data_IF_582265793296
#
_entry.id   IF_582265793296
#
_cell.length_a   1.000
_cell.length_b   1.000
_cell.length_c   1.000
_cell.angle_alpha   90.00
_cell.angle_beta   90.00
_cell.angle_gamma   90.00
#
_symmetry.space_group_name_H-M   'P 1'
#
loop_
_entity.id
_entity.type
_entity.pdbx_description
1 polymer ?
#
# COMPACT_ATOMS: atom_id res chain seq x y z
N UNK A 1 -38.82 16.54 29.46
CA UNK A 1 -38.93 16.26 27.79
C UNK A 1 -37.10 16.13 27.66
N UNK A 2 -36.47 14.54 27.61
CA UNK A 2 -35.61 14.18 27.69
C UNK A 2 -34.85 14.87 25.95
N UNK A 3 -33.77 15.42 26.48
CA UNK A 3 -33.31 15.83 25.24
C UNK A 3 -32.29 14.84 24.66
N UNK A 4 -32.38 14.42 23.90
CA UNK A 4 -31.54 13.13 23.24
C UNK A 4 -30.03 13.67 22.48
N UNK A 5 -29.34 13.45 23.19
CA UNK A 5 -27.82 13.71 22.32
C UNK A 5 -27.43 12.69 21.53
N UNK A 6 -26.85 13.27 20.40
CA UNK A 6 -26.63 12.75 19.03
C UNK A 6 -25.31 11.41 19.10
N UNK A 7 -25.99 10.67 18.69
CA UNK A 7 -25.19 9.36 18.46
C UNK A 7 -23.63 9.94 17.94
N UNK A 8 -22.49 9.68 18.61
CA UNK A 8 -21.01 9.69 17.95
C UNK A 8 -20.76 8.59 17.10
N UNK A 9 -21.04 8.83 15.86
CA UNK A 9 -21.07 7.62 15.09
C UNK A 9 -19.50 7.91 14.76
N UNK A 10 -18.57 6.63 14.83
CA UNK A 10 -17.56 6.43 14.56
C UNK A 10 -16.89 6.45 12.90
N UNK A 11 -17.14 7.60 12.00
CA UNK A 11 -16.64 7.91 10.83
C UNK A 11 -15.27 6.92 11.00
N UNK A 12 -15.56 6.20 9.80
CA UNK A 12 -13.97 4.88 9.58
C UNK A 12 -13.36 6.04 8.94
N UNK A 13 -12.04 6.17 9.34
CA UNK A 13 -10.94 6.96 8.44
C UNK A 13 -10.76 6.57 7.52
N UNK A 14 -10.80 6.48 6.49
CA UNK A 14 -10.36 6.01 4.96
C UNK A 14 -8.78 6.72 5.00
N UNK A 15 -7.72 6.37 5.04
CA UNK A 15 -6.28 6.52 4.52
C UNK A 15 -6.53 6.97 3.13
N UNK A 16 -5.91 8.19 2.92
CA UNK A 16 -5.74 8.21 1.36
C UNK A 16 -4.52 7.47 0.81
N UNK A 17 -5.32 6.90 -0.05
CA UNK A 17 -4.39 5.98 -0.92
C UNK A 17 -3.33 6.64 -1.45
N UNK A 18 -2.18 6.16 -0.75
CA UNK A 18 -0.90 6.40 -0.95
C UNK A 18 -0.82 5.75 -2.18
N UNK A 19 -0.38 6.14 -3.47
CA UNK A 19 -0.27 5.12 -4.96
C UNK A 19 0.38 4.08 -4.70
N UNK A 20 0.37 2.71 -4.58
CA UNK A 20 1.26 1.54 -3.94
C UNK A 20 1.99 2.15 -5.47
N UNK A 21 3.33 1.95 -5.48
CA UNK A 21 4.32 1.23 -6.14
C UNK A 21 4.48 -0.08 -6.73
N UNK A 22 3.31 -0.02 -7.97
CA UNK A 22 3.22 -2.04 -8.65
C UNK A 22 2.24 -1.91 -9.15
N UNK A 23 1.18 -0.88 -9.50
CA UNK A 23 -0.03 -1.04 -9.52
C UNK A 23 -0.18 -0.43 -10.86
N UNK A 24 0.44 -0.87 -12.06
CA UNK A 24 0.39 0.30 -13.70
C UNK A 24 -1.53 0.10 -13.97
N UNK A 25 -1.92 1.17 -12.92
CA UNK A 25 -3.20 1.33 -13.83
C UNK A 25 -3.40 2.36 -14.58
N UNK A 26 -4.40 1.96 -15.81
CA UNK A 26 -4.46 2.93 -16.70
C UNK A 26 -5.71 4.22 -15.78
N UNK A 27 -5.60 5.42 -16.38
CA UNK A 27 -6.41 6.60 -16.10
C UNK A 27 -8.00 6.15 -15.58
N UNK A 28 -8.87 6.41 -14.93
CA UNK A 28 -10.24 6.33 -15.28
C UNK A 28 -10.66 6.74 -16.39
N UNK A 29 -10.62 8.04 -16.68
CA UNK A 29 -10.73 9.17 -17.77
C UNK A 29 -10.32 8.72 -19.15
N UNK A 30 -9.35 7.67 -19.48
CA UNK A 30 -8.73 7.28 -20.65
C UNK A 30 -9.78 7.73 -21.78
N UNK A 31 -10.82 7.00 -21.65
CA UNK A 31 -12.10 7.00 -22.69
C UNK A 31 -12.29 8.55 -23.10
N UNK A 32 -12.38 9.52 -21.96
CA UNK A 32 -13.02 10.09 -22.19
C UNK A 32 -11.95 11.28 -23.16
N UNK A 33 -10.83 10.90 -22.58
CA UNK A 33 -9.55 11.76 -23.31
C UNK A 33 -9.08 11.56 -24.63
N UNK A 34 -8.70 10.63 -24.76
CA UNK A 34 -9.50 10.26 -25.86
C UNK A 34 -10.01 10.64 -27.25
N UNK A 35 -11.04 10.08 -26.96
CA UNK A 35 -12.69 10.96 -27.27
C UNK A 35 -12.57 12.38 -27.41
N UNK A 36 -12.12 13.02 -26.61
CA UNK A 36 -11.77 14.40 -26.70
C UNK A 36 -10.81 15.07 -27.79
N UNK A 37 -9.41 14.38 -27.84
CA UNK A 37 -8.26 14.55 -28.56
C UNK A 37 -8.61 14.47 -29.73
N UNK A 38 -9.86 12.97 -30.29
CA UNK A 38 -9.76 12.84 -31.88
C UNK A 38 -10.59 13.83 -32.35
N UNK A 39 -11.81 14.20 -31.28
CA UNK A 39 -12.68 15.31 -31.78
C UNK A 39 -12.43 16.65 -32.12
N UNK A 40 -11.04 17.00 -31.76
CA UNK A 40 -10.36 18.48 -31.65
C UNK A 40 -9.34 18.03 -32.37
N UNK A 41 -9.31 17.11 -32.82
CA UNK A 41 -7.72 17.20 -33.76
C UNK A 41 -6.56 18.01 -33.83
N UNK A 42 -6.13 18.50 -32.62
CA UNK A 42 -5.11 18.86 -32.35
C UNK A 42 -4.09 18.71 -31.64
N UNK A 43 -3.02 18.96 -31.81
CA UNK A 43 -1.30 18.41 -31.52
C UNK A 43 -1.65 19.42 -30.15
N UNK A 44 -2.29 19.36 -29.17
CA UNK A 44 -1.63 20.50 -27.96
C UNK A 44 -0.56 19.60 -26.98
N UNK A 45 0.11 20.36 -26.25
CA UNK A 45 1.41 20.32 -25.95
C UNK A 45 1.51 18.97 -25.11
N UNK A 46 0.54 18.17 -24.24
CA UNK A 46 0.51 16.47 -23.77
C UNK A 46 -0.08 15.82 -25.37
N UNK A 47 -0.37 16.02 -26.45
CA UNK A 47 -0.35 14.94 -26.96
C UNK A 47 -0.15 15.15 -28.56
N UNK A 48 0.55 13.76 -29.31
CA UNK A 48 1.45 13.82 -30.02
C UNK A 48 0.52 12.73 -30.85
N UNK A 49 0.61 13.02 -32.54
CA UNK A 49 -0.04 11.80 -33.35
C UNK A 49 0.89 11.28 -34.34
N UNK A 50 1.10 9.87 -34.92
CA UNK A 50 1.85 9.28 -35.53
C UNK A 50 1.03 8.05 -36.29
N UNK A 51 1.93 8.07 -37.85
CA UNK A 51 0.76 7.53 -38.59
C UNK A 51 2.02 5.82 -38.16
N UNK A 52 3.00 5.46 -37.94
CA UNK A 52 3.59 4.47 -37.51
C UNK A 52 4.61 4.70 -36.50
N UNK A 53 5.03 3.94 -35.14
CA UNK A 53 5.79 4.43 -34.66
C UNK A 53 7.33 3.66 -35.17
N UNK A 54 8.31 3.79 -35.26
CA UNK A 54 9.44 3.51 -35.29
C UNK A 54 10.01 2.86 -34.06
N UNK A 55 10.41 1.53 -33.56
CA UNK A 55 11.11 1.29 -32.42
C UNK A 55 12.20 1.01 -32.74
N UNK A 56 13.57 1.24 -33.99
CA UNK A 56 14.52 0.50 -34.41
C UNK A 56 14.92 1.66 -35.46
N UNK A 57 16.36 1.29 -35.66
CA UNK A 57 16.62 2.56 -37.00
C UNK A 57 16.98 4.10 -36.83
N UNK A 58 16.96 4.49 -37.73
CA UNK A 58 17.40 5.93 -37.84
C UNK A 58 16.89 6.84 -36.86
N UNK A 59 15.35 6.53 -37.35
CA UNK A 59 14.14 7.28 -36.81
C UNK A 59 13.31 6.64 -35.14
N UNK A 60 14.32 5.47 -34.42
CA UNK A 60 14.18 5.20 -33.31
C UNK A 60 14.83 6.91 -32.82
N UNK A 61 16.04 8.03 -32.67
CA UNK A 61 15.98 8.73 -32.54
C UNK A 61 14.89 9.35 -32.20
N UNK A 62 13.83 10.03 -32.73
CA UNK A 62 12.64 10.98 -32.75
C UNK A 62 11.82 10.10 -32.11
N UNK A 63 11.53 9.32 -32.00
CA UNK A 63 10.37 8.20 -30.98
C UNK A 63 11.02 8.37 -29.49
N UNK A 64 12.26 8.27 -29.03
CA UNK A 64 12.43 8.74 -27.81
C UNK A 64 12.58 10.21 -27.63
N UNK A 65 12.95 11.15 -28.70
CA UNK A 65 12.92 12.35 -27.94
C UNK A 65 10.83 12.88 -28.35
N UNK A 66 10.62 12.07 -28.55
CA UNK A 66 9.27 12.52 -28.80
C UNK A 66 8.43 11.96 -27.16
N UNK A 67 9.15 10.95 -26.69
CA UNK A 67 8.18 9.91 -25.75
C UNK A 67 8.93 11.00 -24.52
N UNK A 68 10.16 11.49 -24.74
CA UNK A 68 10.88 12.11 -23.26
C UNK A 68 10.36 13.74 -23.43
N UNK A 69 10.14 13.85 -24.62
CA UNK A 69 9.24 15.11 -24.54
C UNK A 69 8.03 15.73 -23.66
N UNK A 70 7.11 14.28 -24.06
CA UNK A 70 5.77 14.28 -23.99
C UNK A 70 5.83 13.82 -21.90
N UNK A 71 6.94 13.29 -21.56
CA UNK A 71 6.44 12.61 -20.14
C UNK A 71 7.52 14.34 -19.56
N UNK A 72 8.55 15.31 -20.07
CA UNK A 72 8.95 15.96 -19.32
C UNK A 72 7.71 17.46 -19.50
N UNK A 73 7.16 17.76 -20.73
CA UNK A 73 6.10 18.19 -20.22
C UNK A 73 4.81 18.29 -19.65
N UNK A 74 4.87 19.83 -18.99
CA UNK A 74 4.06 19.79 -17.73
C UNK A 74 2.58 20.28 -18.67
N UNK A 75 1.25 20.11 -17.67
CA UNK A 75 0.15 20.75 -18.33
C UNK A 75 -1.24 19.61 -17.34
N UNK A 76 -2.12 20.63 -17.26
CA UNK A 76 -3.07 20.74 -16.45
C UNK A 76 -4.15 20.00 -17.27
N UNK A 77 -3.52 19.66 -18.94
CA UNK A 77 -4.90 19.24 -19.52
C UNK A 77 -4.85 17.36 -19.56
N UNK A 78 -6.14 16.51 -19.49
CA UNK A 78 -5.89 15.54 -19.68
C UNK A 78 -5.63 14.51 -18.06
N UNK A 79 -5.99 16.07 -16.88
CA UNK A 79 -5.46 15.20 -15.84
C UNK A 79 -3.93 15.21 -15.79
N UNK A 80 -2.91 15.95 -16.33
CA UNK A 80 -1.54 15.35 -16.18
C UNK A 80 -0.79 14.43 -17.35
N UNK A 81 -1.55 13.65 -17.91
CA UNK A 81 -1.40 12.42 -18.81
C UNK A 81 -0.95 13.13 -19.91
N UNK A 82 0.24 12.61 -20.39
CA UNK A 82 0.52 12.68 -22.03
C UNK A 82 0.12 11.52 -22.77
N UNK A 83 -0.67 11.72 -24.18
CA UNK A 83 -0.16 10.52 -24.92
C UNK A 83 0.21 11.00 -26.48
N UNK A 84 0.93 9.94 -26.92
CA UNK A 84 0.89 9.13 -27.98
C UNK A 84 0.18 8.64 -29.06
N UNK A 85 -0.91 8.93 -29.96
CA UNK A 85 -1.80 8.35 -30.58
C UNK A 85 -0.80 7.31 -32.15
N UNK A 86 -0.85 6.43 -31.84
CA UNK A 86 -0.32 5.48 -33.22
C UNK A 86 -1.67 5.24 -34.29
N UNK A 87 -1.28 5.17 -35.16
CA UNK A 87 -2.20 4.91 -36.36
C UNK A 87 -3.52 6.30 -37.03
N UNK A 88 -2.28 7.60 -36.03
CA UNK A 88 -3.11 8.53 -36.81
C UNK A 88 -2.34 9.77 -37.36
N UNK A 89 -2.80 10.44 -38.18
CA UNK A 89 -2.16 11.13 -39.31
C UNK A 89 -1.58 13.01 -38.32
N UNK A 90 -1.15 13.61 -38.83
CA UNK A 90 -0.40 14.86 -38.39
C UNK A 90 -1.91 15.85 -37.98
N UNK A 91 -2.85 15.26 -38.57
CA UNK A 91 -4.03 15.98 -39.11
C UNK A 91 -5.41 15.83 -37.96
N UNK A 92 -5.48 14.74 -37.15
CA UNK A 92 -5.87 14.24 -36.13
C UNK A 92 -6.48 13.06 -36.68
N UNK A 93 -6.23 12.49 -37.87
CA UNK A 93 -7.30 11.83 -39.11
C UNK A 93 -6.83 10.44 -38.66
N UNK A 94 -7.47 9.11 -37.77
CA UNK A 94 -7.44 7.85 -37.84
C UNK A 94 -7.28 7.08 -39.53
N UNK A 95 -5.71 6.44 -39.53
CA UNK A 95 -5.41 6.11 -40.66
C UNK A 95 -5.27 4.50 -40.21
N UNK A 96 -5.14 4.14 -39.51
CA UNK A 96 -5.30 2.66 -39.01
C UNK A 96 -4.01 2.38 -38.56
N UNK A 97 -3.54 1.00 -37.86
CA UNK A 97 -2.20 0.45 -37.31
C UNK A 97 -2.55 -0.76 -38.70
N UNK A 98 -1.06 -1.26 -38.64
CA UNK A 98 -0.71 -2.25 -39.13
C UNK A 98 -1.18 -3.58 -38.87
N UNK A 99 -1.93 -4.51 -39.67
CA UNK A 99 -3.21 -5.51 -39.30
C UNK A 99 -2.51 -6.66 -38.32
N UNK A 100 -0.54 -6.61 -38.31
CA UNK A 100 -0.39 -7.47 -37.17
C UNK A 100 0.50 -6.64 -35.88
N UNK A 101 0.08 -5.89 -35.59
CA UNK A 101 0.53 -4.73 -34.13
C UNK A 101 -0.11 -5.69 -32.92
N UNK A 102 1.13 -6.26 -32.60
CA UNK A 102 -0.05 -6.55 -30.75
C UNK A 102 1.05 -5.37 -30.27
N UNK A 103 -0.02 -4.94 -29.21
CA UNK A 103 0.46 -4.09 -28.23
C UNK A 103 1.31 -4.45 -27.38
N UNK A 104 1.70 -5.60 -26.40
CA UNK A 104 1.68 -6.45 -25.35
C UNK A 104 3.48 -6.54 -25.69
N UNK A 105 3.58 -6.69 -27.29
CA UNK A 105 4.82 -7.08 -27.49
C UNK A 105 5.61 -5.83 -27.75
N UNK A 106 4.88 -4.58 -28.72
CA UNK A 106 5.34 -3.53 -28.63
C UNK A 106 5.15 -2.55 -27.51
N UNK A 107 4.49 -2.89 -26.43
CA UNK A 107 5.03 -2.28 -24.81
C UNK A 107 6.20 -2.92 -23.87
N UNK A 108 6.81 -4.09 -24.87
CA UNK A 108 7.90 -4.79 -23.91
C UNK A 108 8.97 -4.52 -25.02
N UNK A 109 9.10 -3.87 -26.00
CA UNK A 109 10.01 -3.86 -26.94
C UNK A 109 10.13 -2.07 -26.94
N UNK A 110 9.45 -1.92 -26.81
CA UNK A 110 9.36 0.26 -25.77
C UNK A 110 10.38 0.07 -24.59
N UNK A 111 9.87 -1.06 -24.23
CA UNK A 111 10.19 -0.52 -22.53
C UNK A 111 11.89 -1.54 -22.25
N UNK A 112 12.07 -2.15 -23.10
CA UNK A 112 13.83 -2.74 -23.23
C UNK A 112 14.30 -1.77 -23.96
N UNK A 113 13.86 -0.94 -24.82
CA UNK A 113 14.76 -0.23 -25.95
C UNK A 113 14.79 1.37 -24.90
N UNK A 114 13.81 1.70 -24.53
CA UNK A 114 13.69 2.90 -24.11
C UNK A 114 14.74 2.81 -22.50
N UNK A 115 14.75 2.07 -21.64
CA UNK A 115 15.38 1.51 -20.51
C UNK A 115 16.94 1.87 -20.61
N UNK A 116 17.41 1.40 -21.47
CA UNK A 116 19.02 1.79 -21.81
C UNK A 116 19.50 3.08 -22.47
N UNK A 117 18.29 3.66 -23.04
CA UNK A 117 18.12 5.07 -23.43
C UNK A 117 18.11 6.22 -22.72
N UNK A 118 16.77 6.00 -21.90
CA UNK A 118 16.66 7.17 -20.82
C UNK A 118 16.75 7.04 -19.70
N UNK A 119 17.35 8.25 -18.75
CA UNK A 119 17.63 8.20 -17.40
C UNK A 119 16.49 9.41 -16.90
N UNK A 120 15.55 9.28 -15.38
CA UNK A 120 15.53 7.92 -14.89
C UNK A 120 14.64 7.58 -16.15
N UNK A 121 14.32 6.05 -16.17
CA UNK A 121 13.29 5.05 -16.93
C UNK A 121 12.19 5.94 -17.21
N UNK A 122 11.66 5.83 -18.83
CA UNK A 122 10.47 6.55 -18.69
C UNK A 122 8.95 4.93 -18.06
N UNK A 123 8.08 5.93 -17.76
CA UNK A 123 7.05 5.24 -17.01
C UNK A 123 5.84 5.18 -18.24
N UNK A 124 5.19 4.50 -18.77
CA UNK A 124 4.22 4.56 -19.40
C UNK A 124 3.64 3.22 -20.03
N UNK A 125 2.29 3.06 -20.52
CA UNK A 125 1.71 2.22 -20.92
C UNK A 125 0.73 2.00 -22.29
N UNK A 126 0.71 0.63 -23.13
CA UNK A 126 0.12 0.92 -24.92
C UNK A 126 -1.15 0.33 -24.15
N UNK A 127 -2.21 1.02 -24.57
CA UNK A 127 -3.85 0.56 -24.60
C UNK A 127 -3.74 -0.54 -25.81
N UNK A 128 -4.59 -1.58 -25.58
CA UNK A 128 -5.23 -1.93 -26.54
C UNK A 128 -5.84 -1.08 -28.01
N UNK A 129 -5.53 -1.58 -29.32
CA UNK A 129 -6.04 -1.37 -30.29
C UNK A 129 -7.28 -1.21 -30.40
N UNK A 130 -7.95 0.47 -30.82
CA UNK A 130 -9.58 0.68 -30.65
C UNK A 130 -9.85 1.27 -32.10
N UNK A 131 -11.25 0.73 -32.08
CA UNK A 131 -11.79 1.20 -33.70
C UNK A 131 -12.18 2.53 -33.64
N UNK A 132 -12.29 3.01 -34.44
CA UNK A 132 -12.47 4.51 -34.85
C UNK A 132 -13.09 4.79 -36.09
N UNK A 133 -13.81 5.63 -36.67
CA UNK A 133 -13.62 6.13 -37.72
C UNK A 133 -12.38 6.14 -38.82
N UNK A 134 -12.13 5.37 -40.06
CA UNK A 134 -11.19 5.20 -40.78
C UNK A 134 -9.98 4.11 -40.53
N UNK A 135 -10.01 3.47 -39.24
CA UNK A 135 -8.95 2.13 -38.83
C UNK A 135 -8.93 2.15 -36.94
N UNK A 136 -8.51 1.23 -37.17
CA UNK A 136 -7.46 1.24 -35.89
C UNK A 136 -6.95 2.02 -35.18
N UNK A 137 -6.53 2.65 -34.32
CA UNK A 137 -5.39 2.91 -33.39
C UNK A 137 -5.11 2.92 -32.22
N UNK A 138 -4.23 3.01 -31.44
CA UNK A 138 -3.71 2.93 -29.70
C UNK A 138 -3.19 4.42 -29.49
N UNK A 139 -2.78 4.15 -28.24
CA UNK A 139 -2.71 5.39 -27.43
C UNK A 139 -1.35 4.85 -26.44
N UNK A 140 -0.09 5.21 -26.33
CA UNK A 140 0.93 5.00 -25.60
C UNK A 140 0.33 6.48 -24.62
N UNK A 141 0.27 6.12 -23.06
CA UNK A 141 0.19 6.89 -22.08
C UNK A 141 1.15 6.84 -21.33
N UNK A 142 1.23 8.22 -21.19
CA UNK A 142 2.47 8.92 -20.11
C UNK A 142 2.02 9.35 -19.15
N UNK A 143 2.15 8.68 -17.78
CA UNK A 143 1.65 9.56 -16.65
C UNK A 143 2.48 10.97 -15.97
N UNK A 144 2.11 11.84 -15.07
CA UNK A 144 2.84 12.86 -15.06
C UNK A 144 4.33 12.16 -14.49
N UNK A 145 5.33 12.69 -14.95
CA UNK A 145 6.60 12.53 -13.94
C UNK A 145 7.01 12.95 -12.50
N UNK A 146 7.45 11.91 -12.05
CA UNK A 146 7.26 12.41 -10.28
C UNK A 146 8.73 12.09 -9.92
N UNK A 147 10.01 11.73 -10.47
CA UNK A 147 11.05 11.02 -10.40
C UNK A 147 12.63 12.59 -11.50
N UNK A 148 11.58 12.83 -11.59
CA UNK A 148 12.92 14.27 -12.65
C UNK A 148 12.89 14.46 -14.13
N UNK A 149 13.77 14.87 -14.97
CA UNK A 149 13.86 14.72 -16.30
C UNK A 149 13.80 13.57 -16.84
N UNK A 150 13.45 13.55 -17.61
CA UNK A 150 13.67 12.20 -18.82
C UNK A 150 14.69 12.81 -19.84
N UNK A 151 16.15 12.46 -19.72
CA UNK A 151 17.15 12.67 -20.06
C UNK A 151 17.83 11.65 -20.96
N UNK A 152 17.92 11.72 -22.56
CA UNK A 152 18.59 10.53 -23.15
C UNK A 152 19.77 10.46 -22.90
N UNK A 153 19.87 9.09 -22.36
CA UNK A 153 21.20 8.65 -21.65
C UNK A 153 22.17 7.51 -22.97
N UNK A 154 21.98 7.20 -23.54
CA UNK A 154 22.11 6.25 -24.60
C UNK A 154 23.17 6.24 -25.81
N UNK A 155 24.02 6.01 -26.17
CA UNK A 155 24.58 5.84 -27.62
C UNK A 155 23.20 4.60 -28.42
N UNK A 156 23.04 5.12 -29.61
CA UNK A 156 22.37 4.45 -30.05
C UNK A 156 20.76 4.79 -30.62
N UNK A 157 20.35 6.02 -30.05
CA UNK A 157 19.16 6.95 -30.19
C UNK A 157 19.05 7.37 -31.18
N UNK A 158 20.19 7.33 -32.41
CA UNK A 158 20.05 8.01 -33.52
C UNK A 158 20.70 9.71 -33.89
N UNK A 159 19.82 10.20 -34.14
CA UNK A 159 20.18 11.77 -34.25
C UNK A 159 19.78 12.46 -32.75
N UNK A 160 19.20 11.70 -31.62
CA UNK A 160 18.95 12.35 -30.23
C UNK A 160 20.27 12.22 -29.56
N UNK A 161 20.63 13.50 -29.47
CA UNK A 161 22.06 14.26 -28.39
C UNK A 161 21.82 13.25 -27.22
N UNK A 162 22.84 12.51 -26.58
CA UNK A 162 23.00 12.22 -25.11
C UNK A 162 23.56 13.40 -24.16
N UNK A 163 22.80 13.52 -23.10
CA UNK A 163 22.71 14.43 -22.10
C UNK A 163 21.69 15.25 -22.43
N UNK A 164 20.62 15.88 -23.26
CA UNK A 164 19.77 16.48 -23.87
C UNK A 164 18.81 15.83 -23.10
N UNK A 165 17.60 16.73 -22.77
CA UNK A 165 16.28 16.44 -22.46
C UNK A 165 15.31 17.52 -23.30
N UNK A 166 14.38 16.84 -23.65
CA UNK A 166 13.53 17.45 -24.56
C UNK A 166 11.87 18.06 -24.11
N UNK A 167 11.13 19.02 -24.54
CA UNK A 167 10.25 19.67 -23.89
C UNK A 167 9.01 19.53 -25.05
N UNK A 168 7.50 19.78 -24.98
CA UNK A 168 6.49 19.65 -25.73
C UNK A 168 6.48 21.09 -25.88
N UNK A 169 6.64 22.36 -27.17
CA UNK A 169 5.91 23.71 -27.03
C UNK A 169 4.97 23.78 -27.92
N UNK A 170 3.59 23.57 -27.75
CA UNK A 170 2.63 23.10 -29.04
C UNK A 170 3.27 21.95 -29.73
N UNK A 171 3.37 21.70 -31.00
CA UNK A 171 3.69 20.74 -31.83
C UNK A 171 5.07 19.89 -32.09
N UNK A 172 5.66 20.95 -31.44
CA UNK A 172 7.42 20.41 -31.36
C UNK A 172 8.01 20.10 -30.13
N UNK A 173 8.85 19.77 -30.23
CA UNK A 173 9.99 18.62 -28.75
C UNK A 173 11.20 20.06 -29.49
N UNK A 174 11.08 20.56 -28.21
CA UNK A 174 12.05 21.37 -28.13
C UNK A 174 13.54 20.96 -27.14
N UNK A 175 14.29 21.36 -26.94
CA UNK A 175 15.75 21.21 -26.17
C UNK A 175 14.90 22.32 -24.99
N UNK A 176 15.39 21.18 -23.90
CA UNK A 176 14.67 22.04 -22.39
C UNK A 176 15.50 23.36 -22.15
N UNK A 177 15.38 24.82 -21.13
CA UNK A 177 15.38 25.02 -20.74
C UNK A 177 15.66 25.42 -19.09
N UNK A 178 16.39 26.26 -18.84
CA UNK A 178 16.25 26.28 -17.25
C UNK A 178 14.64 26.57 -16.60
N UNK A 179 14.09 27.27 -17.17
CA UNK A 179 13.06 27.91 -16.95
C UNK A 179 12.24 26.48 -16.90
N UNK A 180 12.32 25.41 -18.05
CA UNK A 180 11.81 24.03 -18.11
C UNK A 180 11.53 23.07 -16.60
N UNK A 181 13.13 23.54 -16.33
CA UNK A 181 13.65 22.80 -15.71
C UNK A 181 12.99 23.54 -14.35
N UNK A 182 12.32 24.20 -13.98
CA UNK A 182 12.31 24.93 -12.71
C UNK A 182 10.25 24.55 -12.61
N UNK A 183 9.95 24.74 -13.93
CA UNK A 183 8.00 24.15 -13.55
C UNK A 183 7.90 22.76 -13.26
N UNK A 184 8.98 21.75 -14.02
CA UNK A 184 9.16 20.04 -13.30
C UNK A 184 9.14 20.26 -12.17
N UNK A 185 10.49 20.81 -11.41
CA UNK A 185 10.38 20.77 -10.41
C UNK A 185 9.62 21.05 -9.64
N UNK A 186 9.00 22.61 -9.90
CA UNK A 186 7.00 23.12 -8.71
C UNK A 186 6.78 21.91 -9.02
N UNK A 187 6.32 21.56 -9.81
CA UNK A 187 4.94 20.13 -10.72
C UNK A 187 5.78 19.02 -9.12
N UNK A 188 6.89 18.52 -9.69
CA UNK A 188 7.29 17.28 -8.80
C UNK A 188 6.97 17.98 -7.10
N UNK A 189 7.65 18.77 -6.78
CA UNK A 189 7.69 19.54 -5.50
C UNK A 189 5.91 19.50 -5.08
N UNK A 190 5.18 20.07 -5.50
CA UNK A 190 3.56 20.21 -5.18
C UNK A 190 2.87 18.89 -5.13
N UNK A 191 3.60 17.54 -5.70
CA UNK A 191 2.94 16.29 -5.72
C UNK A 191 3.20 16.13 -4.80
N UNK A 192 4.62 16.32 -4.09
CA UNK A 192 4.95 15.67 -2.51
C UNK A 192 4.31 16.70 -1.43
N UNK A 193 4.34 17.84 -1.69
CA UNK A 193 3.84 18.43 -0.56
C UNK A 193 1.93 18.73 -0.74
N UNK A 194 1.14 18.93 -1.65
CA UNK A 194 0.17 18.62 -1.52
C UNK A 194 -0.87 17.57 -0.58
N UNK A 195 0.47 15.85 -0.35
CA UNK A 195 -0.30 15.27 0.71
C UNK A 195 -0.27 15.64 1.82
N UNK A 196 1.02 16.43 2.23
CA UNK A 196 1.70 16.58 3.65
C UNK A 196 0.51 18.01 3.34
N UNK A 197 0.41 18.71 3.70
CA UNK A 197 -0.78 20.10 3.69
C UNK A 197 -1.70 19.47 3.84
N UNK A 198 -2.70 18.51 3.12
CA UNK A 198 -3.98 17.90 3.49
C UNK A 198 -3.61 17.58 5.08
N UNK A 199 -2.54 16.40 5.47
CA UNK A 199 -2.40 15.84 6.70
C UNK A 199 -2.27 17.30 7.15
N UNK A 200 -1.47 18.05 7.26
CA UNK A 200 -1.15 19.24 8.28
C UNK A 200 -2.63 20.02 8.57
N UNK A 201 -3.02 20.30 7.62
CA UNK A 201 -5.07 20.79 7.52
C UNK A 201 -5.75 20.07 8.70
N UNK A 202 -5.82 18.55 7.82
CA UNK A 202 -6.27 17.32 8.30
C UNK A 202 -6.11 17.56 10.49
N UNK A 203 -4.76 17.47 10.40
CA UNK A 203 -4.54 17.53 12.11
C UNK A 203 -5.07 18.89 12.54
N UNK A 204 -4.65 19.79 12.19
CA UNK A 204 -5.04 21.04 12.36
C UNK A 204 -6.58 21.09 13.02
N UNK A 205 -7.05 20.74 11.93
CA UNK A 205 -9.13 21.13 12.33
C UNK A 205 -9.00 19.51 13.84
N UNK A 206 -8.39 18.75 13.74
CA UNK A 206 -9.12 17.91 14.93
C UNK A 206 -7.99 18.22 16.06
N UNK A 207 -6.78 18.89 16.16
CA UNK A 207 -6.51 19.82 17.30
C UNK A 207 -7.40 20.84 17.59
N UNK A 208 -8.16 21.54 16.78
CA UNK A 208 -8.96 22.81 17.11
C UNK A 208 -9.92 22.12 17.74
N UNK A 209 -10.77 20.73 17.48
CA UNK A 209 -11.92 20.03 17.89
C UNK A 209 -11.86 20.07 19.08
N UNK A 210 -10.54 19.08 19.20
CA UNK A 210 -10.24 18.80 20.59
C UNK A 210 -10.17 19.49 21.84
N UNK A 211 -9.52 20.60 21.15
CA UNK A 211 -9.47 21.83 22.30
C UNK A 211 -10.59 22.39 22.51
N UNK A 212 -11.88 22.34 22.04
CA UNK A 212 -12.71 22.90 22.14
C UNK A 212 -13.64 21.82 22.85
N UNK A 213 -13.67 20.92 22.65
CA UNK A 213 -13.87 19.50 23.70
C UNK A 213 -13.33 19.97 25.01
N UNK A 214 -11.70 19.81 25.26
CA UNK A 214 -11.15 19.90 26.25
C UNK A 214 -11.73 21.43 27.34
N UNK A 215 -12.07 22.43 26.43
CA UNK A 215 -12.50 23.74 27.03
C UNK A 215 -14.34 23.57 27.31
N UNK A 216 -14.94 22.96 26.58
CA UNK A 216 -16.44 22.49 27.34
C UNK A 216 -16.07 21.16 28.20
N UNK A 217 -15.53 20.66 28.46
CA UNK A 217 -15.09 19.67 29.80
C UNK A 217 -14.70 20.57 31.25
N UNK A 218 -13.74 21.58 30.90
CA UNK A 218 -13.38 22.43 31.61
C UNK A 218 -14.63 23.12 32.74
N UNK A 219 -15.66 23.96 31.35
CA UNK A 219 -16.76 24.30 31.86
C UNK A 219 -17.80 23.39 32.52
N UNK A 220 -17.67 22.33 32.28
CA UNK A 220 -18.71 21.12 32.62
C UNK A 220 -18.35 20.97 34.33
N UNK A 221 -16.83 20.67 34.35
CA UNK A 221 -16.60 20.89 36.26
C UNK A 221 -16.43 21.59 36.28
N UNK A 222 -16.04 22.86 36.20
CA UNK A 222 -16.15 24.37 37.11
C UNK A 222 -17.56 24.52 37.27
N UNK A 223 -18.55 24.20 36.53
CA UNK A 223 -20.05 24.43 37.08
C UNK A 223 -20.74 23.25 38.01
N UNK A 224 -19.95 22.06 37.82
CA UNK A 224 -20.13 20.78 39.02
C UNK A 224 -21.17 20.30 38.58
N UNK A 225 -21.42 20.34 36.69
CA UNK A 225 -21.85 19.46 36.21
C UNK A 225 -20.88 18.71 35.55
N UNK A 226 -20.07 17.87 36.27
CA UNK A 226 -18.99 16.87 36.11
C UNK A 226 -19.63 15.54 35.50
N UNK A 227 -18.90 14.95 34.85
CA UNK A 227 -20.06 13.66 34.02
C UNK A 227 -19.85 12.27 35.05
N UNK A 228 -20.87 11.61 34.99
CA UNK A 228 -21.59 11.24 36.05
C UNK A 228 -20.34 9.78 36.61
N UNK A 229 -19.77 10.16 37.59
CA UNK A 229 -18.87 9.35 37.93
C UNK A 229 -18.67 7.78 38.01
N UNK A 230 -20.00 7.33 37.49
CA UNK A 230 -20.18 6.10 36.90
C UNK A 230 -19.86 5.68 35.28
N UNK A 231 -19.69 6.70 34.50
CA UNK A 231 -18.95 6.87 33.21
C UNK A 231 -17.74 6.85 33.14
N UNK A 232 -16.71 7.11 34.51
CA UNK A 232 -15.24 7.01 34.49
C UNK A 232 -14.97 6.02 35.27
N UNK A 233 -15.76 4.93 35.47
CA UNK A 233 -15.22 3.92 36.33
C UNK A 233 -14.65 2.52 35.69
N UNK A 234 -14.36 2.65 33.98
CA UNK A 234 -14.07 1.57 33.70
C UNK A 234 -12.61 1.35 33.33
N UNK A 235 -11.50 2.50 32.97
CA UNK A 235 -10.38 2.79 33.01
C UNK A 235 -10.03 3.36 34.26
N UNK A 236 -9.18 2.42 34.60
CA UNK A 236 -8.38 3.09 36.14
C UNK A 236 -7.41 4.33 35.22
N UNK A 237 -7.89 5.54 36.55
CA UNK A 237 -7.43 6.76 36.36
C UNK A 237 -5.35 7.19 36.21
N UNK A 238 -4.95 6.22 36.86
CA UNK A 238 -3.43 6.12 36.65
C UNK A 238 -3.22 5.25 34.92
N UNK A 239 -3.93 4.26 34.43
CA UNK A 239 -3.46 3.98 33.14
C UNK A 239 -3.92 5.50 32.09
N UNK A 240 -5.37 6.20 32.47
CA UNK A 240 -5.01 7.29 31.58
C UNK A 240 -4.16 8.28 31.78
N UNK A 241 -3.57 8.95 33.21
CA UNK A 241 -2.85 9.16 33.16
C UNK A 241 -1.09 8.95 32.57
N UNK A 242 -0.84 7.13 32.64
CA UNK A 242 0.28 7.08 32.68
C UNK A 242 -0.03 7.01 30.83
N UNK A 243 -1.04 6.74 30.34
CA UNK A 243 -1.06 6.81 28.59
C UNK A 243 -0.81 8.44 28.13
N UNK A 244 -1.31 9.19 29.09
CA UNK A 244 -1.30 10.89 28.98
C UNK A 244 0.24 11.45 28.81
N UNK A 245 0.84 11.05 29.71
CA UNK A 245 2.35 11.40 30.54
C UNK A 245 3.33 10.43 29.65
N UNK A 246 3.00 9.06 28.94
CA UNK A 246 4.08 8.39 28.50
C UNK A 246 4.38 8.88 27.27
N UNK A 247 5.70 8.75 27.00
CA UNK A 247 6.34 8.80 25.44
C UNK A 247 5.53 8.39 24.78
N UNK A 248 5.19 8.69 23.29
CA UNK A 248 5.31 7.60 22.20
C UNK A 248 5.53 6.40 22.07
N UNK A 249 6.84 6.02 22.43
CA UNK A 249 7.55 5.13 22.54
C UNK A 249 7.25 4.00 23.66
N UNK A 250 6.92 4.78 25.24
CA UNK A 250 5.99 3.90 26.52
C UNK A 250 4.70 3.60 26.13
N UNK A 251 3.75 4.80 25.16
CA UNK A 251 2.76 4.32 24.98
C UNK A 251 2.41 2.78 24.26
N UNK A 252 3.47 2.78 23.15
CA UNK A 252 3.71 1.85 22.00
C UNK A 252 3.94 0.12 22.95
N UNK A 253 4.78 0.64 23.74
CA UNK A 253 5.59 -0.51 25.03
C UNK A 253 4.48 -0.82 25.29
N UNK A 254 3.78 -0.17 26.40
CA UNK A 254 2.97 -0.45 27.19
C UNK A 254 1.51 -1.16 26.33
N UNK A 255 1.17 -0.69 24.91
CA UNK A 255 0.04 -1.21 24.39
C UNK A 255 0.49 -2.32 23.99
N UNK A 256 1.82 -3.05 23.33
CA UNK A 256 2.35 -4.07 22.91
C UNK A 256 2.00 -5.27 24.24
N UNK A 257 2.22 -4.56 25.23
CA UNK A 257 2.63 -6.10 26.44
C UNK A 257 0.89 -6.01 26.66
N UNK A 258 0.19 -5.08 27.07
CA UNK A 258 -1.14 -4.82 26.76
C UNK A 258 -1.86 -6.01 25.91
N UNK A 259 -1.71 -6.07 24.67
CA UNK A 259 -2.21 -6.43 23.57
C UNK A 259 -1.73 -8.33 23.78
N UNK A 260 -0.71 -8.17 24.49
CA UNK A 260 -0.11 -9.99 24.44
C UNK A 260 -0.86 -10.33 25.51
N UNK A 261 -1.17 -10.14 26.80
CA UNK A 261 -1.84 -10.18 27.89
C UNK A 261 -3.59 -10.61 27.28
N UNK A 262 -4.12 -9.57 27.00
CA UNK A 262 -5.37 -10.00 26.29
C UNK A 262 -5.22 -10.98 25.11
N UNK A 263 -4.27 -11.26 24.27
CA UNK A 263 -4.29 -12.10 23.59
C UNK A 263 -4.01 -13.64 24.08
N UNK A 264 -3.10 -13.78 25.43
CA UNK A 264 -2.98 -14.36 26.12
C UNK A 264 -4.31 -15.18 27.29
N UNK A 265 -5.05 -13.68 27.73
CA UNK A 265 -6.30 -14.37 28.04
C UNK A 265 -7.40 -14.76 26.80
N UNK A 266 -7.94 -14.10 26.06
CA UNK A 266 -8.58 -14.58 25.26
C UNK A 266 -8.36 -15.93 24.38
N UNK A 267 -7.46 -16.23 24.43
CA UNK A 267 -7.03 -18.01 24.24
C UNK A 267 -7.72 -18.51 24.58
N UNK A 268 -7.99 -18.52 26.43
CA UNK A 268 -8.38 -19.17 27.45
C UNK A 268 -9.45 -19.58 27.49
N UNK A 269 -10.38 -18.61 27.04
CA UNK A 269 -11.79 -18.41 26.81
C UNK A 269 -12.30 -19.01 25.40
N UNK A 270 -11.54 -18.91 23.97
CA UNK A 270 -11.86 -19.57 23.37
C UNK A 270 -10.98 -21.44 22.90
N UNK A 271 -10.51 -21.45 24.21
CA UNK A 271 -10.30 -22.96 24.32
C UNK A 271 -11.02 -23.66 25.38
N UNK A 272 -12.56 -23.41 25.07
CA UNK A 272 -13.54 -24.10 25.77
C UNK A 272 -13.41 -25.57 25.79
N UNK A 273 -14.19 -26.40 27.12
CA UNK A 273 -13.86 -27.90 26.62
C UNK A 273 -15.19 -28.45 25.13
N UNK A 274 -15.65 -27.85 24.68
CA UNK A 274 -16.42 -28.36 23.68
C UNK A 274 -15.20 -28.37 22.29
N UNK A 275 -14.00 -27.39 21.97
CA UNK A 275 -13.33 -27.08 21.16
C UNK A 275 -12.11 -28.09 21.55
N UNK A 276 -11.56 -28.60 22.58
CA UNK A 276 -10.73 -30.00 23.13
C UNK A 276 -11.90 -30.94 22.84
N UNK A 277 -12.85 -31.31 22.59
CA UNK A 277 -13.66 -32.52 22.45
C UNK A 277 -13.57 -32.58 20.69
N UNK A 278 -13.13 -31.38 20.02
CA UNK A 278 -13.30 -31.64 18.70
C UNK A 278 -11.72 -32.00 18.52
N UNK A 279 -10.91 -31.37 18.96
CA UNK A 279 -9.87 -31.88 18.89
C UNK A 279 -9.03 -33.53 19.39
N UNK A 280 -9.66 -34.00 20.50
CA UNK A 280 -9.20 -34.95 21.21
C UNK A 280 -9.53 -36.42 20.50
N UNK A 281 -10.60 -36.01 19.66
CA UNK A 281 -11.59 -37.47 19.22
C UNK A 281 -10.75 -38.31 18.01
N UNK A 282 -9.39 -37.91 17.81
CA UNK A 282 -8.79 -38.38 16.52
C UNK A 282 -9.45 -38.73 15.21
N UNK A 283 -10.74 -37.95 15.02
CA UNK A 283 -11.66 -38.14 14.69
C UNK A 283 -11.98 -37.27 13.14
N UNK A 284 -11.73 -37.71 11.87
CA UNK A 284 -12.26 -36.66 10.90
C UNK A 284 -13.28 -36.30 10.80
N UNK A 285 -14.41 -34.93 11.41
CA UNK A 285 -15.03 -34.71 11.74
C UNK A 285 -15.75 -33.33 12.18
N UNK A 286 -15.02 -32.43 11.83
CA UNK A 286 -15.60 -31.23 11.51
C UNK A 286 -16.11 -30.93 10.50
N UNK A 287 -17.03 -30.76 9.59
CA UNK A 287 -17.62 -30.04 9.11
C UNK A 287 -16.33 -29.33 8.04
N UNK A 288 -16.08 -29.41 6.99
CA UNK A 288 -15.53 -28.21 6.11
C UNK A 288 -15.61 -26.70 6.71
N UNK A 289 -17.15 -26.40 6.91
CA UNK A 289 -17.52 -25.21 7.24
C UNK A 289 -17.17 -24.85 8.72
N UNK A 290 -17.36 -25.99 9.52
CA UNK A 290 -17.03 -25.46 11.03
C UNK A 290 -15.30 -25.08 11.10
N UNK A 291 -14.69 -26.31 10.72
CA UNK A 291 -13.39 -26.13 10.56
C UNK A 291 -12.32 -24.65 9.62
N UNK A 292 -13.41 -24.10 9.07
CA UNK A 292 -13.26 -22.66 8.18
C UNK A 292 -13.98 -21.82 9.09
N UNK A 293 -14.66 -21.80 10.35
CA UNK A 293 -15.37 -21.28 11.55
C UNK A 293 -14.11 -21.10 12.45
N UNK A 294 -13.59 -21.88 12.88
CA UNK A 294 -12.22 -22.53 13.65
C UNK A 294 -11.04 -21.38 13.67
N UNK A 295 -10.62 -21.36 12.02
CA UNK A 295 -10.20 -21.14 11.80
C UNK A 295 -10.48 -19.25 11.59
N UNK A 296 -11.55 -19.08 11.00
CA UNK A 296 -11.65 -17.35 11.41
C UNK A 296 -11.65 -17.04 12.76
N UNK A 297 -11.98 -17.62 13.50
CA UNK A 297 -12.00 -17.39 15.22
C UNK A 297 -10.65 -17.21 15.73
N UNK A 298 -9.70 -17.98 15.23
CA UNK A 298 -8.22 -17.73 15.55
C UNK A 298 -7.43 -17.08 14.96
N UNK A 299 -7.74 -16.62 13.57
CA UNK A 299 -7.38 -14.86 12.96
C UNK A 299 -7.74 -13.60 13.60
N UNK A 300 -9.34 -13.70 13.97
CA UNK A 300 -9.69 -12.66 14.66
C UNK A 300 -9.44 -12.76 15.97
N UNK A 301 -8.92 -13.62 16.81
CA UNK A 301 -8.08 -14.07 17.86
C UNK A 301 -6.93 -13.03 17.80
N UNK A 302 -5.48 -13.65 16.71
CA UNK A 302 -4.74 -13.20 16.32
C UNK A 302 -4.73 -11.25 15.89
N UNK A 303 -5.60 -11.06 15.15
CA UNK A 303 -5.35 -9.95 14.68
C UNK A 303 -4.67 -8.26 15.28
N UNK A 304 -5.17 -8.39 16.46
CA UNK A 304 -4.92 -7.08 17.72
C UNK A 304 -3.39 -6.87 17.78
N UNK A 305 -2.89 -8.37 18.66
CA UNK A 305 -2.11 -8.50 18.26
C UNK A 305 -0.83 -8.43 17.08
N UNK A 306 -1.46 -9.18 16.32
CA UNK A 306 -0.40 -8.83 14.70
C UNK A 306 -0.54 -7.32 14.44
N UNK A 307 -1.80 -6.25 14.00
CA UNK A 307 -0.97 -5.06 14.36
C UNK A 307 -0.54 -4.76 14.70
N UNK A 308 -0.31 -4.91 16.15
CA UNK A 308 0.82 -4.37 17.50
C UNK A 308 2.24 -4.48 16.71
N UNK A 309 2.53 -6.11 16.69
CA UNK A 309 3.37 -6.39 16.70
C UNK A 309 4.55 -6.06 15.63
N UNK A 310 3.54 -6.36 14.71
CA UNK A 310 3.95 -5.73 13.09
C UNK A 310 4.42 -3.92 12.85
N UNK A 311 3.40 -3.28 13.94
CA UNK A 311 3.74 -2.12 14.07
C UNK A 311 5.34 -1.38 15.00
N UNK A 312 5.14 -2.20 15.95
CA UNK A 312 6.14 -2.08 17.12
C UNK A 312 8.04 -2.34 16.02
N UNK A 313 7.58 -3.93 15.00
CA UNK A 313 9.16 -4.21 14.02
C UNK A 313 9.36 -2.88 12.52
N UNK A 314 7.81 -2.91 12.49
CA UNK A 314 8.17 -1.47 11.55
C UNK A 314 8.84 -0.16 11.97
N UNK A 315 8.69 -0.13 13.19
CA UNK A 315 9.59 1.03 13.94
C UNK A 315 10.88 1.57 13.58
N UNK A 316 11.35 0.02 13.82
CA UNK A 316 13.02 -0.42 13.31
C UNK A 316 13.30 0.16 14.98
N UNK A 317 12.78 0.61 15.66
CA UNK A 317 13.64 0.87 17.20
C UNK A 317 13.41 -0.50 17.63
N UNK A 318 14.93 -0.65 18.26
CA UNK A 318 15.25 -1.98 19.01
C UNK A 318 14.33 -2.16 20.67
N UNK A 319 14.53 -1.20 21.34
CA UNK A 319 13.55 -1.27 22.34
C UNK A 319 11.68 -1.52 22.02
N UNK A 320 11.42 -1.38 21.06
CA UNK A 320 9.88 -1.68 20.38
C UNK A 320 9.90 -3.31 19.76
N UNK A 321 11.51 -3.45 19.35
CA UNK A 321 11.59 -4.99 19.12
C UNK A 321 11.18 -5.76 20.45
N UNK A 322 12.12 -5.25 21.43
CA UNK A 322 12.19 -6.14 22.36
C UNK A 322 10.80 -6.24 23.24
N UNK A 323 10.15 -4.91 23.28
CA UNK A 323 9.02 -5.18 23.81
C UNK A 323 7.53 -6.28 22.84
N UNK A 324 8.09 -6.07 21.66
CA UNK A 324 7.04 -7.36 20.78
C UNK A 324 7.45 -8.45 21.13
N UNK A 325 8.87 -8.92 21.45
CA UNK A 325 9.31 -9.82 21.73
C UNK A 325 8.68 -10.83 23.20
N UNK A 326 9.05 -9.77 24.12
CA UNK A 326 7.92 -10.21 25.50
C UNK A 326 6.66 -10.42 25.30
N UNK A 327 6.12 -9.16 24.27
CA UNK A 327 4.54 -9.64 24.65
C UNK A 327 4.50 -11.10 23.59
N UNK A 328 4.97 -11.40 22.89
CA UNK A 328 5.12 -12.60 21.75
C UNK A 328 5.39 -13.81 22.92
N UNK A 329 6.30 -13.60 23.97
CA UNK A 329 6.91 -14.94 25.22
C UNK A 329 5.68 -14.89 26.14
N UNK A 330 5.14 -13.71 26.30
CA UNK A 330 4.15 -13.93 27.57
C UNK A 330 2.78 -14.66 26.90
N UNK A 331 2.47 -14.33 25.85
CA UNK A 331 1.38 -15.22 24.86
C UNK A 331 1.39 -16.41 24.58
N UNK A 332 2.89 -17.12 24.31
CA UNK A 332 3.57 -18.31 24.23
C UNK A 332 3.28 -19.06 25.27
N UNK A 333 3.79 -18.19 26.90
CA UNK A 333 4.13 -18.50 28.39
C UNK A 333 2.43 -19.83 28.39
N UNK A 334 1.66 -18.96 27.89
CA UNK A 334 0.17 -19.75 27.91
C UNK A 334 -0.14 -20.42 27.52
N UNK A 335 0.53 -21.25 26.39
CA UNK A 335 0.16 -22.33 25.53
C UNK A 335 -0.08 -23.63 25.97
N UNK A 336 0.69 -23.71 27.03
CA UNK A 336 0.33 -25.20 27.65
C UNK A 336 -0.34 -25.70 28.10
N UNK A 337 -0.68 -27.40 27.55
CA UNK A 337 -1.95 -27.68 27.88
C UNK A 337 -2.60 -28.45 29.43
N UNK A 338 -3.39 -27.69 29.44
CA UNK A 338 -4.00 -27.54 30.93
C UNK A 338 -3.56 -28.94 31.86
N UNK A 339 -2.66 -28.89 32.67
CA UNK A 339 -2.37 -30.18 33.66
C UNK A 339 -4.01 -31.39 33.75
N UNK A 340 -3.51 -32.47 32.81
CA UNK A 340 -4.17 -33.67 33.25
C UNK A 340 -4.91 -34.09 31.71
N UNK A 341 -4.87 -33.45 30.81
CA UNK A 341 -5.02 -33.23 29.42
C UNK A 341 -4.01 -33.98 28.46
N UNK A 342 -4.58 -34.82 27.61
CA UNK A 342 -3.74 -35.30 26.10
C UNK A 342 -3.73 -34.09 25.27
N UNK A 343 -2.97 -33.71 24.22
CA UNK A 343 -3.27 -33.25 23.07
C UNK A 343 -2.66 -33.86 21.98
N UNK A 344 -3.40 -34.22 21.18
CA UNK A 344 -3.19 -34.38 19.76
C UNK A 344 -2.37 -33.81 18.80
N UNK A 345 -1.18 -33.95 18.22
CA UNK A 345 -0.78 -32.81 17.20
C UNK A 345 -1.28 -31.92 16.46
N UNK A 346 -2.31 -32.15 15.97
CA UNK A 346 -3.38 -31.67 15.36
C UNK A 346 -4.10 -30.30 16.66
N UNK A 347 -4.23 -30.55 17.52
CA UNK A 347 -4.69 -29.62 18.82
C UNK A 347 -3.42 -28.36 19.11
N UNK A 348 -2.39 -29.29 19.27
CA UNK A 348 -1.20 -28.42 19.62
C UNK A 348 -0.63 -27.38 18.58
N UNK A 349 -0.68 -27.98 17.19
CA UNK A 349 -1.12 -26.71 15.75
C UNK A 349 -1.68 -26.04 15.69
N UNK A 350 -3.24 -26.04 16.24
CA UNK A 350 -3.94 -25.30 16.18
C UNK A 350 -4.04 -24.02 17.73
N UNK A 351 -3.76 -24.73 18.20
CA UNK A 351 -3.22 -23.98 19.71
C UNK A 351 -2.22 -22.95 19.08
N UNK A 352 -1.44 -23.19 18.54
CA UNK A 352 0.03 -22.44 18.12
C UNK A 352 -0.40 -21.71 17.41
N UNK A 353 -1.56 -22.04 16.32
CA UNK A 353 -1.75 -21.20 15.12
C UNK A 353 -1.72 -19.38 14.99
N UNK A 354 -2.49 -18.74 15.83
CA UNK A 354 -2.78 -17.72 15.92
C UNK A 354 -1.62 -17.02 16.28
N UNK A 355 -0.31 -17.61 17.54
CA UNK A 355 0.61 -16.97 17.73
C UNK A 355 1.94 -16.99 16.93
N UNK A 356 1.37 -18.36 15.70
CA UNK A 356 2.34 -18.56 14.22
C UNK A 356 2.03 -17.21 13.09
N UNK A 357 0.84 -16.96 13.32
CA UNK A 357 0.23 -16.20 12.12
C UNK A 357 0.63 -14.46 12.94
N UNK A 358 0.86 -13.87 13.90
CA UNK A 358 1.58 -12.91 14.52
C UNK A 358 2.98 -13.42 14.36
N UNK A 359 3.50 -13.72 14.31
CA UNK A 359 5.22 -14.35 14.10
C UNK A 359 5.19 -13.93 12.65
N UNK A 360 4.80 -14.40 11.92
CA UNK A 360 4.94 -14.48 10.29
C UNK A 360 4.50 -13.00 10.02
N UNK A 361 3.73 -12.31 9.85
CA UNK A 361 3.36 -10.92 9.68
C UNK A 361 4.12 -10.11 10.63
N UNK A 362 5.09 -10.19 11.49
CA UNK A 362 6.20 -9.79 12.33
C UNK A 362 7.57 -9.35 11.51
N UNK A 363 7.78 -10.98 10.99
CA UNK A 363 9.04 -11.49 10.44
C UNK A 363 8.72 -10.94 8.55
N UNK A 364 7.88 -10.80 7.96
CA UNK A 364 7.58 -10.64 6.60
C UNK A 364 8.10 -8.82 6.91
N UNK A 365 7.32 -7.99 8.27
CA UNK A 365 7.76 -6.64 7.77
C UNK A 365 9.19 -6.45 7.95
N UNK A 366 9.78 -7.20 8.82
CA UNK A 366 11.39 -7.13 9.55
C UNK A 366 11.74 -7.57 8.29
N UNK A 367 11.83 -8.51 6.77
CA UNK A 367 12.34 -8.77 6.18
C UNK A 367 12.38 -7.84 5.03
N UNK A 368 10.83 -7.08 4.67
CA UNK A 368 10.76 -5.84 3.52
C UNK A 368 12.09 -4.73 4.20
N UNK A 369 12.21 -4.30 5.64
CA UNK A 369 12.83 -3.40 6.15
C UNK A 369 14.15 -3.72 6.37
N UNK A 370 14.38 -5.23 6.24
CA UNK A 370 16.06 -5.56 5.84
C UNK A 370 16.67 -5.27 7.04
N UNK A 371 15.63 -5.13 8.30
CA UNK A 371 16.15 -5.79 9.64
C UNK A 371 16.07 -7.05 10.25
N UNK A 372 17.61 -7.76 10.11
CA UNK A 372 18.14 -9.06 9.96
C UNK A 372 18.05 -9.17 11.50
N UNK A 373 18.28 -8.34 12.48
CA UNK A 373 17.97 -7.90 14.22
C UNK A 373 17.15 -8.17 14.70
N UNK A 374 15.61 -7.89 14.38
CA UNK A 374 14.20 -8.23 14.42
C UNK A 374 13.72 -9.74 13.85
N UNK A 375 14.42 -9.70 12.63
CA UNK A 375 14.13 -11.17 12.19
C UNK A 375 14.25 -12.12 12.89
N UNK A 376 15.76 -12.40 13.63
CA UNK A 376 16.29 -12.87 14.11
C UNK A 376 15.52 -13.36 15.42
N UNK A 377 15.86 -12.16 16.11
CA UNK A 377 14.71 -11.86 17.57
C UNK A 377 13.09 -12.99 17.82
N UNK A 378 12.57 -12.76 16.50
CA UNK A 378 11.31 -13.07 15.98
C UNK A 378 11.26 -14.74 15.81
N UNK A 379 12.30 -15.11 15.37
CA UNK A 379 13.32 -16.71 15.24
C UNK A 379 13.13 -17.07 16.39
N UNK A 380 14.38 -16.64 16.85
CA UNK A 380 14.28 -17.43 18.30
C UNK A 380 13.26 -17.46 19.26
N UNK A 381 12.18 -16.62 19.21
CA UNK A 381 10.73 -16.85 20.08
C UNK A 381 10.24 -17.90 19.03
N UNK A 382 9.87 -18.16 17.59
CA UNK A 382 9.77 -19.27 17.18
C UNK A 382 10.24 -20.32 17.37
N UNK A 383 11.85 -20.55 17.64
CA UNK A 383 12.33 -21.53 18.18
C UNK A 383 12.02 -22.13 19.57
N UNK A 384 11.51 -21.03 20.71
CA UNK A 384 11.39 -21.43 21.82
C UNK A 384 9.95 -22.15 21.89
N UNK A 385 9.02 -21.42 21.00
CA UNK A 385 7.18 -21.90 21.02
C UNK A 385 7.32 -23.29 20.28
N UNK A 386 8.44 -23.89 19.35
CA UNK A 386 8.26 -25.12 19.06
C UNK A 386 9.67 -25.94 18.64
N UNK A 387 9.78 -26.61 19.78
CA UNK A 387 11.29 -27.20 20.32
C UNK A 387 11.25 -28.55 19.55
N UNK A 388 9.99 -29.21 18.93
CA UNK A 388 10.28 -29.97 17.89
C UNK A 388 10.16 -29.86 16.37
N UNK A 389 10.91 -30.00 15.38
CA UNK A 389 10.95 -29.86 14.33
C UNK A 389 9.91 -30.11 13.31
N UNK A 390 8.81 -31.31 14.17
CA UNK A 390 7.50 -31.77 13.04
C UNK A 390 6.44 -30.92 13.08
N UNK A 391 6.91 -29.96 14.33
CA UNK A 391 5.41 -29.51 14.68
C UNK A 391 5.59 -28.04 13.65
N UNK A 392 7.00 -27.38 13.64
CA UNK A 392 7.37 -26.49 12.17
C UNK A 392 6.96 -26.80 10.98
N UNK A 393 7.32 -28.24 11.02
CA UNK A 393 6.70 -28.37 9.15
C UNK A 393 5.09 -28.36 9.34
N UNK A 394 4.55 -28.91 9.88
CA UNK A 394 3.15 -29.33 9.76
C UNK A 394 2.32 -27.60 9.84
N UNK A 395 2.74 -26.46 10.29
CA UNK A 395 2.63 -25.35 10.65
C UNK A 395 2.58 -24.38 8.98
N UNK A 396 4.09 -24.74 8.47
CA UNK A 396 4.35 -24.24 7.38
C UNK A 396 3.27 -25.17 6.08
N UNK A 397 3.17 -26.40 6.28
CA UNK A 397 1.87 -27.29 5.43
C UNK A 397 0.41 -26.65 5.43
N UNK A 398 0.01 -26.11 7.06
CA UNK A 398 -1.34 -25.38 6.42
C UNK A 398 -1.30 -24.20 6.39
N UNK A 399 -0.48 -23.49 5.97
CA UNK A 399 -0.05 -21.70 5.64
C UNK A 399 -0.03 -22.28 4.00
N UNK A 400 0.77 -23.10 3.75
CA UNK A 400 1.12 -23.59 2.38
C UNK A 400 -0.71 -23.82 1.46
N UNK A 401 -1.65 -24.12 2.27
CA UNK A 401 -2.78 -24.68 1.91
C UNK A 401 -3.58 -23.29 1.79
N UNK A 402 -3.76 -22.57 2.46
CA UNK A 402 -4.08 -20.85 2.19
C UNK A 402 -4.49 -20.18 1.06
N UNK A 403 -4.55 -19.91 -0.47
CA UNK A 403 -4.48 -19.29 -1.70
C UNK A 403 -4.68 -17.74 -1.35
N UNK A 404 -5.05 -17.13 -0.02
CA UNK A 404 -5.71 -15.97 -0.34
C UNK A 404 -4.66 -14.54 0.39
N UNK A 405 -3.59 -15.26 1.33
CA UNK A 405 -2.50 -14.19 1.58
C UNK A 405 -1.77 -14.03 0.99
N UNK A 406 -1.47 -14.13 -0.20
CA UNK A 406 -0.77 -13.50 -1.21
C UNK A 406 -1.09 -12.28 -1.83
N UNK A 407 -2.19 -12.17 -1.75
CA UNK A 407 -2.71 -10.57 -2.49
C UNK A 407 -2.77 -9.68 -1.26
#
# INVERSE_FOLDING_TARGET
MAEVLPSNDARSVTTPDVPTTGGHHLPAHLDADLAEILRHRDEGPQVEFKRVLHTSGDDWGETVKDLCALANTGGTAFHGYAYLLVGVDDGGTVVGLPENLDHDTLERQLTDKLRPAVAPPLRFHVTPPRQHEGGAFLAIVIPPSTTGPHIIAGTGTGRATPGAWFVRNGKKADLAGPQDYARLVARIVDTYVAPLERAHQDLTTRYAALREDLDRLRVQVATGRGPDPADLSEVPTASLLQQHFSTPESRLAGRIRQEGLRFAGRQDEVWNPAWWAIIAADGPATSPEEARQIFRTLEELAQPLTLTVAQAVASGAEWAVGAAVDALRLAGGRLTVPMGRSSTDTGQVLRTYPLTLVLHAAAVVAAERLDFRAFRALTEVQVHLWPTSQQAHSVLRLLALQPTWAR
#
